data_IF_961428815326
#
_entry.id   IF_961428815326
#
_cell.length_a   1.000
_cell.length_b   1.000
_cell.length_c   1.000
_cell.angle_alpha   90.00
_cell.angle_beta   90.00
_cell.angle_gamma   90.00
#
_symmetry.space_group_name_H-M   'P 1'
#
loop_
_entity.id
_entity.type
_entity.pdbx_description
1 polymer ?
#
# COMPACT_ATOMS: atom_id res chain seq x y z
N UNK A 1 19.56 43.70 2.64
CA UNK A 1 18.79 43.10 4.12
C UNK A 1 18.33 41.61 3.23
N UNK A 2 18.73 40.05 3.90
CA UNK A 2 18.06 39.15 3.09
C UNK A 2 16.92 38.92 4.12
N UNK A 3 16.08 38.42 3.83
CA UNK A 3 15.11 37.54 4.68
C UNK A 3 14.88 35.99 3.73
N UNK A 4 15.79 34.94 3.92
CA UNK A 4 14.93 34.14 4.79
C UNK A 4 13.75 33.75 4.87
N UNK A 5 13.65 32.04 3.68
CA UNK A 5 14.37 31.16 4.17
C UNK A 5 13.18 30.39 4.68
N UNK A 6 13.37 29.36 4.66
CA UNK A 6 12.63 27.69 5.24
C UNK A 6 11.24 28.12 5.74
N UNK A 7 10.22 27.19 5.45
CA UNK A 7 9.23 26.97 6.13
C UNK A 7 9.35 25.72 6.25
N UNK A 8 10.43 25.01 7.10
CA UNK A 8 10.46 23.36 7.00
C UNK A 8 9.79 22.72 8.53
N UNK A 9 8.74 22.11 7.92
CA UNK A 9 7.46 21.38 9.17
C UNK A 9 7.12 20.19 8.04
N UNK A 10 7.85 18.96 8.10
CA UNK A 10 8.01 18.14 9.31
C UNK A 10 9.19 17.13 8.91
N UNK A 11 10.18 16.79 9.49
CA UNK A 11 11.11 15.59 9.76
C UNK A 11 11.60 14.56 8.61
N UNK A 12 12.57 14.98 7.70
CA UNK A 12 13.32 14.10 7.32
C UNK A 12 13.56 12.55 7.88
N UNK A 13 12.97 11.63 7.75
CA UNK A 13 13.54 10.11 8.37
C UNK A 13 13.66 9.43 7.22
N UNK A 14 14.44 9.04 6.55
CA UNK A 14 15.39 7.81 6.11
C UNK A 14 14.82 6.41 5.31
N UNK A 15 13.86 6.67 4.46
CA UNK A 15 14.35 5.24 3.27
C UNK A 15 14.67 5.48 1.96
N UNK A 16 15.52 5.68 0.92
CA UNK A 16 16.09 5.64 0.05
C UNK A 16 14.92 6.24 -1.01
N UNK A 17 16.14 6.65 -2.04
CA UNK A 17 15.10 7.28 -3.02
C UNK A 17 14.59 6.18 -4.48
N UNK A 18 14.20 4.82 -3.91
CA UNK A 18 13.94 3.62 -4.80
C UNK A 18 12.28 4.07 -5.15
N UNK A 19 11.99 4.23 -6.58
CA UNK A 19 10.86 4.26 -6.69
C UNK A 19 9.75 3.67 -6.40
N UNK A 20 9.03 4.42 -5.32
CA UNK A 20 8.00 4.02 -4.50
C UNK A 20 7.08 2.35 -5.20
N UNK A 21 7.12 0.94 -4.98
CA UNK A 21 7.18 -0.04 -5.56
C UNK A 21 5.56 0.01 -6.34
N UNK A 22 4.67 0.87 -5.12
CA UNK A 22 3.08 0.99 -5.37
C UNK A 22 3.02 2.24 -5.67
N UNK A 23 3.69 3.25 -6.46
CA UNK A 23 3.24 4.50 -6.91
C UNK A 23 2.56 4.43 -8.16
N UNK A 24 1.27 4.93 -7.95
CA UNK A 24 0.40 4.80 -9.33
C UNK A 24 -0.70 3.74 -9.64
N UNK A 25 -0.17 2.79 -8.55
CA UNK A 25 -1.04 1.43 -8.62
C UNK A 25 -1.85 1.41 -7.62
N UNK A 26 -2.95 0.42 -8.24
CA UNK A 26 -4.02 0.44 -7.27
C UNK A 26 -4.22 -0.73 -6.53
N UNK A 27 -4.35 -0.69 -4.81
CA UNK A 27 -3.68 -1.81 -4.02
C UNK A 27 -5.13 -2.29 -3.33
N UNK A 28 -5.85 -3.77 -3.72
CA UNK A 28 -6.68 -3.85 -2.70
C UNK A 28 -6.32 -3.94 -1.40
N UNK A 29 -7.43 -4.46 -0.29
CA UNK A 29 -6.81 -5.27 0.69
C UNK A 29 -8.13 -5.59 1.32
N UNK A 30 -7.45 -6.78 1.62
CA UNK A 30 -9.06 -7.72 2.03
C UNK A 30 -8.38 -8.83 2.98
N UNK A 31 -9.17 -9.41 4.07
CA UNK A 31 -9.24 -10.02 4.91
C UNK A 31 -9.26 -9.43 6.43
N UNK A 32 -8.63 -9.83 7.33
CA UNK A 32 -8.37 -9.44 9.04
C UNK A 32 -6.47 -9.68 8.70
N UNK A 33 -6.32 -7.72 8.83
CA UNK A 33 -4.55 -7.90 9.06
C UNK A 33 -4.08 -8.19 10.60
N UNK A 34 -3.36 -9.01 10.49
CA UNK A 34 -2.99 -9.39 12.18
C UNK A 34 -1.61 -8.11 12.40
N UNK A 35 -0.87 -7.85 11.53
CA UNK A 35 0.00 -7.21 11.55
C UNK A 35 -0.10 -5.95 11.72
N UNK A 36 -1.01 -5.68 10.90
CA UNK A 36 -1.54 -3.96 10.61
C UNK A 36 -2.31 -3.58 10.78
N UNK A 37 -3.34 -2.55 10.90
CA UNK A 37 -4.43 -2.12 10.80
C UNK A 37 -4.87 -1.91 9.68
N UNK A 38 -6.01 -1.94 8.72
CA UNK A 38 -6.67 -1.69 7.68
C UNK A 38 -6.20 -0.34 6.98
N UNK A 39 -6.79 0.53 8.35
CA UNK A 39 -6.23 2.29 8.11
C UNK A 39 -4.57 2.14 7.85
N UNK A 40 -3.79 1.59 8.86
CA UNK A 40 -2.41 1.30 8.41
C UNK A 40 -1.96 1.27 7.19
N UNK A 41 -2.32 0.14 6.82
CA UNK A 41 -2.00 -0.43 5.28
C UNK A 41 -2.44 0.53 4.39
N UNK A 42 -3.83 1.12 4.35
CA UNK A 42 -4.16 2.12 3.27
C UNK A 42 -3.24 3.87 3.62
N UNK A 43 -3.14 3.79 4.77
CA UNK A 43 -2.21 5.02 4.84
C UNK A 43 -0.90 4.70 4.42
N UNK A 44 0.14 3.43 4.67
CA UNK A 44 1.41 3.11 4.08
C UNK A 44 1.22 2.85 2.53
N UNK A 45 0.37 2.46 2.12
CA UNK A 45 -0.01 2.69 0.68
C UNK A 45 0.13 4.15 0.27
N UNK A 46 -0.76 4.96 0.90
CA UNK A 46 -0.93 6.30 0.06
C UNK A 46 0.21 7.12 0.19
N UNK A 47 1.12 6.62 1.66
CA UNK A 47 2.43 7.43 1.33
C UNK A 47 3.24 6.76 0.48
N UNK A 48 3.14 5.75 0.06
CA UNK A 48 4.10 4.96 -1.16
C UNK A 48 3.47 5.22 -2.37
N UNK A 49 2.38 6.44 -2.39
CA UNK A 49 2.05 7.06 -3.77
C UNK A 49 1.08 6.19 -4.90
N UNK A 50 0.75 5.32 -3.93
CA UNK A 50 -0.20 4.13 -4.27
C UNK A 50 -1.35 4.29 -4.02
N UNK A 51 -2.58 4.15 -4.42
CA UNK A 51 -3.88 3.73 -4.28
C UNK A 51 -4.51 2.48 -3.52
N UNK A 52 -5.03 3.10 -2.23
CA UNK A 52 -6.17 1.86 -2.18
C UNK A 52 -7.62 1.74 -2.27
N UNK A 53 -8.16 0.58 -2.69
CA UNK A 53 -9.14 0.35 -3.38
C UNK A 53 -9.96 -0.54 -2.25
N UNK A 54 -11.15 -0.57 -1.96
CA UNK A 54 -11.84 -1.37 -0.79
C UNK A 54 -12.51 -3.21 -1.87
N UNK A 55 -12.09 -2.79 -3.61
CA UNK A 55 -12.84 -3.58 -4.10
C UNK A 55 -12.03 -4.31 -5.15
N UNK A 56 -11.73 -5.62 -5.29
CA UNK A 56 -10.96 -6.24 -6.38
C UNK A 56 -11.91 -5.86 -8.15
N UNK A 57 -10.91 -5.21 -8.85
CA UNK A 57 -11.66 -4.58 -10.01
C UNK A 57 -10.23 -5.12 -11.54
N UNK A 58 -10.57 -4.47 -12.42
CA UNK A 58 -9.50 -5.14 -13.34
C UNK A 58 -8.47 -4.18 -13.51
N UNK A 59 -8.92 -2.85 -12.79
CA UNK A 59 -7.94 -1.80 -12.47
C UNK A 59 -6.99 -2.03 -11.40
N UNK A 60 -7.54 -3.18 -10.39
CA UNK A 60 -6.05 -3.38 -9.68
C UNK A 60 -5.21 -4.06 -9.76
N UNK A 61 -3.58 -4.00 -9.60
CA UNK A 61 -2.06 -4.23 -9.28
C UNK A 61 -2.29 -5.67 -8.98
N UNK A 62 -2.51 -4.78 -7.55
CA UNK A 62 -2.08 -5.67 -6.39
C UNK A 62 -3.07 -6.33 -5.05
N UNK A 63 -3.16 -7.40 -5.01
CA UNK A 63 -4.25 -7.45 -3.79
C UNK A 63 -3.75 -7.85 -2.21
N UNK A 64 -3.63 -7.08 -1.44
CA UNK A 64 -2.45 -7.32 0.08
C UNK A 64 -4.20 -8.16 1.05
N UNK A 65 -3.63 -9.49 0.65
CA UNK A 65 -4.80 -10.69 1.70
C UNK A 65 -4.22 -11.12 3.22
N UNK A 66 -4.49 -10.59 4.16
CA UNK A 66 -4.43 -11.35 5.23
C UNK A 66 -5.70 -12.54 5.91
N UNK A 67 -5.58 -12.39 7.05
CA UNK A 67 -6.62 -13.69 7.56
C UNK A 67 -7.95 -13.79 7.42
N UNK A 68 -8.35 -14.63 6.44
CA UNK A 68 -9.84 -14.67 6.15
C UNK A 68 -10.09 -14.04 5.12
N UNK A 69 -9.40 -13.65 4.08
CA UNK A 69 -9.17 -13.24 2.79
C UNK A 69 -10.27 -13.30 1.84
N UNK A 70 -10.97 -14.84 2.00
CA UNK A 70 -11.81 -15.40 1.52
C UNK A 70 -12.66 -14.99 -0.07
N UNK A 71 -13.84 -14.23 0.27
CA UNK A 71 -14.44 -13.60 -0.82
C UNK A 71 -13.91 -13.13 -2.09
N UNK A 72 -12.50 -12.27 -1.74
CA UNK A 72 -11.80 -10.87 -2.79
C UNK A 72 -11.08 -11.66 -3.03
N UNK A 73 -10.02 -12.50 -2.26
CA UNK A 73 -8.91 -13.55 -2.84
C UNK A 73 -9.07 -14.39 -4.04
N UNK A 74 -10.56 -14.80 -3.59
CA UNK A 74 -10.93 -15.84 -4.91
C UNK A 74 -11.24 -14.86 -5.99
N UNK A 75 -12.19 -13.77 -6.59
CA UNK A 75 -12.00 -12.87 -6.91
C UNK A 75 -10.32 -12.23 -7.61
N UNK A 76 -9.57 -11.89 -7.23
CA UNK A 76 -8.20 -11.67 -7.27
C UNK A 76 -7.55 -12.56 -8.06
N UNK A 77 -7.75 -13.88 -7.86
CA UNK A 77 -7.53 -14.65 -8.02
C UNK A 77 -7.70 -15.56 -9.85
N UNK A 78 -9.57 -15.23 -9.61
CA UNK A 78 -10.21 -15.18 -10.96
C UNK A 78 -9.77 -13.76 -12.35
N UNK A 79 -9.37 -13.33 -11.46
CA UNK A 79 -9.44 -11.56 -12.48
C UNK A 79 -7.44 -11.49 -12.70
N UNK A 80 -6.69 -12.93 -12.41
CA UNK A 80 -5.62 -12.75 -12.80
C UNK A 80 -4.79 -11.46 -11.69
N UNK A 81 -4.99 -11.09 -10.58
CA UNK A 81 -5.05 -10.27 -9.96
C UNK A 81 -3.68 -10.59 -9.17
N UNK A 82 -2.52 -10.25 -8.67
CA UNK A 82 -1.21 -10.67 -7.84
C UNK A 82 -1.45 -10.30 -6.93
N UNK A 83 -1.89 -11.30 -5.89
CA UNK A 83 -1.99 -11.33 -4.71
C UNK A 83 -0.79 -11.27 -3.42
N UNK A 84 -0.85 -10.48 -2.38
CA UNK A 84 0.39 -10.64 -1.49
C UNK A 84 0.05 -10.17 -0.43
N UNK A 85 0.60 -11.00 0.38
CA UNK A 85 0.06 -11.65 2.06
C UNK A 85 0.92 -10.08 2.73
N UNK A 86 0.38 -9.86 4.03
CA UNK A 86 1.00 -8.83 4.66
C UNK A 86 2.71 -8.92 5.01
N UNK A 87 3.11 -10.17 5.19
CA UNK A 87 4.42 -10.40 5.33
C UNK A 87 5.40 -9.92 3.50
N UNK A 88 4.36 -10.47 2.25
CA UNK A 88 5.21 -9.85 1.38
C UNK A 88 5.31 -8.15 0.83
N UNK A 89 4.17 -7.82 1.51
CA UNK A 89 3.90 -6.33 1.40
C UNK A 89 5.28 -5.75 2.36
N UNK A 90 4.99 -5.89 3.69
CA UNK A 90 6.35 -5.51 4.37
C UNK A 90 7.31 -5.67 3.66
N UNK A 91 7.71 -6.41 3.05
CA UNK A 91 9.10 -6.85 2.47
C UNK A 91 9.13 -5.82 1.08
N UNK A 92 8.14 -5.40 0.71
CA UNK A 92 8.06 -4.83 -0.06
C UNK A 92 8.19 -3.45 -0.11
N UNK A 93 7.93 -3.15 0.87
CA UNK A 93 8.37 -1.38 1.62
C UNK A 93 9.36 -1.37 2.64
N UNK A 94 10.24 -2.29 2.82
CA UNK A 94 11.01 -2.33 3.76
C UNK A 94 12.69 -2.41 3.22
#
# INVERSE_FOLDING_TARGET
>A
LQALGVKMTEERRAASPASSPLAGKTIVVTGTLQHYSRNEIEDLIKKLGGKAAGSVSKKTDFVVAGEEAGSKLEKARQLGVRVLTEDEFRKMIQ
#
